data_IF_631847563408
#
_entry.id   IF_631847563408
#
_cell.length_a   1.000
_cell.length_b   1.000
_cell.length_c   1.000
_cell.angle_alpha   90.00
_cell.angle_beta   90.00
_cell.angle_gamma   90.00
#
_symmetry.space_group_name_H-M   'P 1'
#
loop_
_entity.id
_entity.type
_entity.pdbx_description
1 polymer ?
#
# COMPACT_ATOMS: atom_id res chain seq x y z
N UNK A 1 -11.66 -43.67 -11.20
CA UNK A 1 -11.52 -42.36 -11.15
C UNK A 1 -11.08 -41.37 -10.00
N UNK A 2 -10.38 -41.37 -9.84
CA UNK A 2 -9.17 -40.24 -10.22
C UNK A 2 -9.92 -38.98 -10.14
N UNK A 3 -9.33 -37.95 -9.36
CA UNK A 3 -9.30 -36.06 -9.80
C UNK A 3 -10.94 -36.51 -8.60
N UNK A 4 -10.30 -35.37 -7.61
CA UNK A 4 -10.10 -33.92 -7.07
C UNK A 4 -9.46 -34.33 -5.44
N UNK A 5 -8.53 -35.00 -5.45
CA UNK A 5 -7.41 -34.99 -4.37
C UNK A 5 -6.25 -33.74 -4.67
N UNK A 6 -6.44 -33.80 -5.70
CA UNK A 6 -4.23 -32.63 -6.32
C UNK A 6 -4.58 -31.42 -6.37
N UNK A 7 -5.29 -30.42 -5.65
CA UNK A 7 -5.52 -29.26 -6.01
C UNK A 7 -5.03 -28.22 -4.45
N UNK A 8 -5.39 -28.90 -3.65
CA UNK A 8 -5.80 -28.19 -2.11
C UNK A 8 -4.54 -28.02 -1.22
N UNK A 9 -3.81 -28.92 -1.20
CA UNK A 9 -2.89 -29.22 -0.24
C UNK A 9 -1.50 -29.04 -0.78
N UNK A 10 -1.70 -28.20 -1.75
CA UNK A 10 -0.13 -27.60 -2.45
C UNK A 10 0.31 -26.11 -1.97
N UNK A 11 -0.38 -25.38 -1.49
CA UNK A 11 0.06 -24.28 -0.82
C UNK A 11 -0.02 -24.08 1.04
N UNK A 12 0.32 -25.01 1.74
CA UNK A 12 1.17 -25.43 3.39
C UNK A 12 1.99 -26.20 3.21
N UNK A 13 3.21 -25.80 2.50
CA UNK A 13 4.28 -26.34 2.43
C UNK A 13 5.55 -25.10 2.34
N UNK A 14 5.51 -24.19 2.51
CA UNK A 14 6.27 -22.97 2.69
C UNK A 14 7.19 -22.62 3.75
N UNK A 15 6.15 -23.29 4.96
CA UNK A 15 6.62 -23.12 6.01
C UNK A 15 7.71 -24.69 6.56
N UNK A 16 8.76 -24.65 5.79
CA UNK A 16 9.56 -25.65 5.84
C UNK A 16 11.29 -24.60 6.44
N UNK A 17 11.48 -24.07 7.69
CA UNK A 17 12.44 -24.12 8.66
C UNK A 17 13.34 -25.57 8.46
N UNK A 18 14.48 -25.53 7.39
CA UNK A 18 15.72 -26.70 8.15
C UNK A 18 16.88 -26.34 7.15
N UNK A 19 18.03 -25.48 7.61
CA UNK A 19 19.43 -25.37 7.56
C UNK A 19 19.68 -27.13 6.59
N UNK A 20 20.78 -27.32 6.08
CA UNK A 20 21.83 -27.64 6.08
C UNK A 20 22.21 -27.71 4.65
N UNK A 21 23.51 -27.23 4.12
CA UNK A 21 24.28 -28.17 2.94
C UNK A 21 24.93 -27.31 1.78
N UNK A 22 25.66 -26.89 1.92
CA UNK A 22 27.08 -26.70 0.81
C UNK A 22 26.40 -25.80 -0.72
N UNK A 23 27.15 -24.95 -0.55
CA UNK A 23 27.53 -24.68 -2.19
C UNK A 23 26.98 -24.00 -3.49
N UNK A 24 26.86 -22.64 -3.39
CA UNK A 24 26.13 -21.98 -4.13
C UNK A 24 25.37 -20.61 -4.21
N UNK A 25 25.90 -19.14 -3.58
CA UNK A 25 25.00 -18.39 -3.22
C UNK A 25 24.37 -18.10 -2.40
N UNK A 26 24.55 -17.94 -0.97
CA UNK A 26 23.63 -17.62 -0.16
C UNK A 26 22.58 -17.02 -0.17
N UNK A 27 21.71 -17.47 0.23
CA UNK A 27 20.11 -17.04 -0.31
C UNK A 27 20.22 -15.58 0.86
N UNK A 28 20.11 -14.55 1.14
CA UNK A 28 20.38 -13.32 2.57
C UNK A 28 19.23 -12.95 2.20
N UNK A 29 18.53 -13.79 3.51
CA UNK A 29 17.46 -13.29 4.00
C UNK A 29 16.63 -12.04 4.66
N UNK A 30 17.83 -11.13 4.99
CA UNK A 30 17.28 -9.67 5.13
C UNK A 30 16.74 -9.08 4.05
N UNK A 31 17.63 -9.46 3.21
CA UNK A 31 17.45 -8.83 1.48
C UNK A 31 16.11 -9.12 1.43
N UNK A 32 15.71 -11.18 1.45
CA UNK A 32 14.59 -11.61 0.93
C UNK A 32 13.31 -11.04 1.56
N UNK A 33 13.96 -10.55 3.20
CA UNK A 33 12.08 -9.90 3.50
C UNK A 33 12.20 -8.34 3.24
N UNK A 34 13.22 -7.21 2.75
CA UNK A 34 12.93 -6.35 1.97
C UNK A 34 12.54 -6.13 0.96
N UNK A 35 12.83 -7.15 0.12
CA UNK A 35 12.16 -7.56 -1.34
C UNK A 35 10.74 -8.09 -1.27
N UNK A 36 10.18 -8.83 -0.35
CA UNK A 36 8.91 -9.37 -0.17
C UNK A 36 8.29 -8.25 0.75
N UNK A 37 8.65 -7.14 1.06
CA UNK A 37 7.83 -6.36 1.40
C UNK A 37 7.94 -4.92 0.37
N UNK A 38 8.93 -4.59 -0.46
CA UNK A 38 8.43 -3.77 -1.81
C UNK A 38 7.81 -4.89 -2.84
N UNK A 39 7.41 -5.88 -2.95
CA UNK A 39 6.39 -6.31 -4.11
C UNK A 39 5.56 -6.36 -3.75
N UNK A 40 5.15 -6.89 -2.27
CA UNK A 40 3.62 -7.05 -1.78
C UNK A 40 3.08 -5.26 -1.72
N UNK A 41 4.20 -4.03 -1.37
CA UNK A 41 3.95 -2.99 -1.80
C UNK A 41 3.03 -2.89 -3.32
N UNK A 42 3.86 -3.19 -4.08
CA UNK A 42 4.30 -2.89 -6.00
C UNK A 42 2.71 -3.84 -5.91
N UNK A 43 2.30 -4.84 -5.53
CA UNK A 43 1.38 -5.50 -5.66
C UNK A 43 0.04 -4.86 -4.77
N UNK A 44 -0.22 -4.04 -4.22
CA UNK A 44 -1.02 -3.18 -3.04
C UNK A 44 -1.42 -4.25 -2.44
N UNK A 45 -0.76 -5.07 -1.64
CA UNK A 45 -0.76 -6.11 -0.62
C UNK A 45 -0.56 -5.27 0.38
N UNK A 46 -1.17 -4.66 1.19
CA UNK A 46 -0.82 -4.17 2.51
C UNK A 46 -0.62 -4.99 3.83
N UNK A 47 -1.33 -6.31 4.23
CA UNK A 47 -1.67 -7.06 4.87
C UNK A 47 -0.24 -7.85 4.86
N UNK A 48 -0.14 -8.13 3.99
CA UNK A 48 0.72 -8.91 3.43
C UNK A 48 2.48 -8.19 3.56
N UNK A 49 2.63 -6.72 2.71
CA UNK A 49 3.29 -6.06 3.19
C UNK A 49 3.26 -6.03 5.11
N UNK A 50 2.64 -5.74 5.31
CA UNK A 50 2.78 -5.36 7.33
C UNK A 50 3.34 -6.81 7.67
N UNK A 51 2.97 -7.83 7.26
CA UNK A 51 3.92 -9.34 7.48
C UNK A 51 5.10 -9.25 7.74
N UNK A 52 6.22 -8.47 6.52
CA UNK A 52 7.58 -8.53 6.70
C UNK A 52 7.93 -7.41 7.54
N UNK A 53 7.10 -6.72 8.61
CA UNK A 53 7.62 -5.11 9.55
C UNK A 53 7.59 -6.04 10.94
N UNK A 54 8.38 -5.75 12.05
CA UNK A 54 8.76 -6.01 13.08
C UNK A 54 7.45 -5.29 14.31
N UNK A 55 7.13 -6.13 15.23
CA UNK A 55 5.63 -5.34 16.24
C UNK A 55 6.46 -4.49 16.63
N UNK A 56 7.73 -4.37 17.10
CA UNK A 56 8.63 -2.50 17.18
C UNK A 56 8.96 -1.72 16.15
N UNK A 57 8.41 -1.90 14.71
CA UNK A 57 8.57 -1.17 13.44
C UNK A 57 8.22 0.50 13.79
N UNK A 58 9.23 1.38 12.87
CA UNK A 58 8.94 2.81 13.23
C UNK A 58 8.02 3.25 12.69
N UNK A 59 7.55 4.53 12.96
CA UNK A 59 6.81 4.89 12.59
C UNK A 59 7.18 4.93 11.04
N UNK A 60 8.07 5.37 10.52
CA UNK A 60 8.25 5.33 8.84
C UNK A 60 7.89 3.99 8.48
N UNK A 61 8.31 3.41 8.83
CA UNK A 61 7.65 1.71 8.00
C UNK A 61 6.60 1.37 8.15
N UNK A 62 5.67 2.11 9.86
CA UNK A 62 4.16 2.09 10.17
C UNK A 62 3.25 2.54 9.04
N UNK A 63 3.82 3.86 9.08
CA UNK A 63 3.19 5.18 7.97
C UNK A 63 2.47 4.51 6.44
N UNK A 64 3.69 3.75 6.22
CA UNK A 64 3.36 3.25 4.73
C UNK A 64 2.41 1.84 4.30
N UNK A 65 2.31 1.13 5.84
CA UNK A 65 1.10 0.03 6.18
C UNK A 65 0.24 0.47 6.28
N UNK A 66 -0.32 1.53 6.76
CA UNK A 66 -1.38 2.44 7.77
C UNK A 66 -2.31 3.14 6.97
N UNK A 67 -1.59 3.58 5.82
CA UNK A 67 -2.48 4.56 4.99
C UNK A 67 -3.72 4.02 4.68
N UNK A 68 -3.93 2.93 4.21
CA UNK A 68 -5.40 2.36 4.33
C UNK A 68 -6.04 2.88 5.49
N UNK A 69 -6.03 2.79 6.98
CA UNK A 69 -6.64 2.51 7.84
C UNK A 69 -6.54 4.63 7.98
N UNK A 70 -5.43 5.25 7.65
CA UNK A 70 -5.66 6.45 7.92
C UNK A 70 -6.07 7.28 6.90
N UNK A 71 -6.57 6.54 5.47
CA UNK A 71 -7.69 7.55 5.10
C UNK A 71 -9.18 6.90 5.01
N UNK A 72 -9.30 5.65 5.38
CA UNK A 72 -10.74 5.33 5.88
C UNK A 72 -11.08 6.21 7.11
N UNK A 73 -10.30 6.49 8.30
CA UNK A 73 -10.33 7.33 9.28
C UNK A 73 -10.42 8.81 9.30
N UNK A 74 -9.82 9.58 8.06
CA UNK A 74 -9.68 10.52 7.57
C UNK A 74 -11.26 10.69 6.92
N UNK A 75 -11.96 9.81 6.27
CA UNK A 75 -12.93 9.87 5.55
C UNK A 75 -14.38 9.80 6.96
N UNK A 76 -14.33 8.95 7.71
CA UNK A 76 -15.25 8.81 8.59
C UNK A 76 -15.00 10.08 9.53
N UNK A 77 -13.97 10.62 9.70
CA UNK A 77 -13.85 12.00 10.62
C UNK A 77 -14.77 12.83 9.30
N UNK A 78 -14.11 12.93 8.34
CA UNK A 78 -15.00 13.95 7.83
C UNK A 78 -16.29 14.26 7.10
N UNK A 79 -16.66 12.88 7.03
CA UNK A 79 -18.39 12.70 7.19
C UNK A 79 -19.19 12.67 8.56
N UNK A 80 -18.82 12.86 9.87
CA UNK A 80 -19.06 12.53 10.80
C UNK A 80 -19.82 11.73 11.05
N UNK A 81 -19.68 9.98 10.69
CA UNK A 81 -20.05 9.20 10.56
C UNK A 81 -19.14 7.98 10.16
N UNK A 82 -19.76 6.76 10.56
CA UNK A 82 -19.19 5.43 10.09
C UNK A 82 -19.31 5.99 8.21
N UNK A 83 -18.20 4.85 7.56
CA UNK A 83 -18.20 5.19 6.46
C UNK A 83 -19.70 3.17 6.21
N UNK A 84 -20.48 3.12 5.18
CA UNK A 84 -21.35 1.75 4.83
C UNK A 84 -19.75 1.38 4.50
N UNK A 85 -20.04 -0.34 4.11
CA UNK A 85 -18.58 -1.08 3.72
C UNK A 85 -18.50 -1.52 2.40
N UNK A 86 -19.58 -0.65 1.30
CA UNK A 86 -19.20 -0.47 0.05
C UNK A 86 -18.55 0.79 -0.09
N UNK A 87 -18.30 1.87 0.57
CA UNK A 87 -17.61 3.01 0.32
C UNK A 87 -15.95 2.47 1.45
N UNK A 88 -15.97 1.78 1.96
CA UNK A 88 -14.76 1.20 2.95
C UNK A 88 -14.20 0.45 1.50
N UNK A 89 -14.77 -0.68 1.23
CA UNK A 89 -14.55 -1.80 -0.29
C UNK A 89 -13.51 -0.48 -1.24
N UNK A 90 -14.28 0.43 -1.86
CA UNK A 90 -13.62 1.43 -2.60
C UNK A 90 -12.89 2.23 -2.18
N UNK A 91 -12.62 2.81 -0.87
CA UNK A 91 -11.31 3.43 -0.42
C UNK A 91 -10.07 2.61 -0.15
N UNK A 92 -10.40 1.49 0.05
CA UNK A 92 -9.35 0.47 0.07
C UNK A 92 -8.76 -0.04 -1.61
N UNK A 93 -9.94 -0.25 -2.08
CA UNK A 93 -9.41 -0.43 -3.53
C UNK A 93 -8.50 0.78 -4.50
N UNK A 94 -9.24 1.84 -4.41
CA UNK A 94 -8.35 2.92 -4.46
C UNK A 94 -7.09 3.15 -3.88
N UNK A 95 -6.71 3.18 -2.71
CA UNK A 95 -5.78 2.97 -2.14
C UNK A 95 -4.67 1.58 -2.27
N UNK A 96 -5.35 0.54 -2.13
CA UNK A 96 -4.12 -0.74 -3.05
C UNK A 96 -3.80 -0.20 -4.27
N UNK A 97 -4.55 0.22 -5.03
CA UNK A 97 -4.07 0.42 -6.49
C UNK A 97 -3.03 1.65 -6.48
N UNK A 98 -3.70 3.36 -5.69
CA UNK A 98 -2.83 4.00 -5.63
C UNK A 98 -1.51 3.67 -5.13
N UNK A 99 -1.40 2.64 -4.13
CA UNK A 99 -0.11 2.37 -3.77
C UNK A 99 0.96 1.42 -4.54
N UNK A 100 0.08 0.32 -4.98
CA UNK A 100 1.01 -0.41 -6.49
C UNK A 100 1.25 0.02 -7.35
N UNK A 101 0.97 1.40 -7.58
CA UNK A 101 1.79 2.05 -8.45
C UNK A 101 2.97 3.36 -8.02
N UNK A 102 2.88 3.29 -6.51
CA UNK A 102 3.51 4.34 -5.68
C UNK A 102 5.12 3.99 -5.85
N UNK A 103 5.23 2.81 -6.28
CA UNK A 103 6.81 2.07 -6.19
C UNK A 103 6.76 1.35 -7.47
N UNK A 104 7.36 1.90 -9.21
CA UNK A 104 7.35 1.77 -10.40
C UNK A 104 8.79 0.75 -10.25
N UNK A 105 10.01 0.74 -10.19
CA UNK A 105 10.84 -0.12 -9.57
C UNK A 105 11.44 -0.37 -8.53
N UNK A 106 12.60 -1.04 -7.70
CA UNK A 106 13.24 -0.61 -6.82
C UNK A 106 14.92 -2.02 -7.38
N UNK A 107 15.71 -1.42 -6.59
CA UNK A 107 17.07 -2.28 -6.97
C UNK A 107 17.47 -2.48 -5.57
N UNK A 108 18.08 -3.88 -5.07
CA UNK A 108 18.73 -3.89 -3.57
C UNK A 108 19.69 -4.58 -3.78
N UNK A 109 20.73 -3.50 -3.17
CA UNK A 109 22.11 -4.06 -2.54
C UNK A 109 21.91 -5.25 -1.75
N UNK A 110 23.00 -5.82 -1.40
CA UNK A 110 23.43 -7.15 -0.61
C UNK A 110 23.12 -6.23 0.86
N UNK A 111 22.73 -7.33 1.78
CA UNK A 111 22.60 -7.13 3.21
C UNK A 111 23.93 -6.73 3.97
N UNK A 112 24.29 -5.85 4.98
CA UNK A 112 25.76 -5.66 5.64
C UNK A 112 25.01 -5.99 7.31
N UNK A 113 25.63 -7.01 7.88
CA UNK A 113 24.96 -7.55 9.40
C UNK A 113 25.71 -6.48 10.10
N UNK A 114 25.29 -5.74 10.61
CA UNK A 114 25.82 -4.84 12.12
C UNK A 114 26.56 -5.59 13.49
N UNK A 115 27.38 -4.74 13.91
CA UNK A 115 27.37 -5.19 15.35
C UNK A 115 26.62 -5.18 16.17
N UNK A 116 25.32 -4.46 16.43
CA UNK A 116 24.34 -4.72 17.04
C UNK A 116 23.25 -5.87 17.06
N UNK A 117 23.72 -6.67 15.88
CA UNK A 117 23.43 -7.99 15.45
C UNK A 117 21.96 -7.55 14.04
N UNK A 118 21.71 -6.22 13.95
CA UNK A 118 20.54 -5.95 13.44
C UNK A 118 21.34 -6.18 11.65
N UNK A 119 20.59 -6.01 10.66
CA UNK A 119 21.00 -6.22 9.10
C UNK A 119 20.49 -4.93 8.52
N UNK A 120 21.42 -3.93 7.80
CA UNK A 120 21.42 -3.00 6.81
C UNK A 120 21.23 -3.62 5.40
N UNK A 121 19.64 -3.57 4.79
CA UNK A 121 19.58 -3.28 3.72
C UNK A 121 19.45 -2.08 2.69
N UNK A 122 20.14 -1.46 1.69
CA UNK A 122 19.94 -0.73 1.09
C UNK A 122 19.12 -0.26 -0.27
N UNK A 123 18.30 0.01 -0.66
CA UNK A 123 17.32 0.10 -1.82
C UNK A 123 17.75 1.48 -2.74
N UNK A 124 17.38 1.21 -3.89
CA UNK A 124 17.08 2.82 -5.00
C UNK A 124 16.11 1.89 -5.14
N UNK A 125 14.92 3.01 -5.35
CA UNK A 125 13.45 3.12 -5.27
C UNK A 125 13.44 3.93 -6.40
N UNK A 126 12.45 3.66 -7.44
CA UNK A 126 11.93 4.40 -8.23
C UNK A 126 10.12 4.85 -8.10
N UNK A 127 10.22 5.94 -6.99
CA UNK A 127 8.76 6.21 -6.16
C UNK A 127 8.00 7.23 -7.21
N UNK A 128 6.46 7.62 -6.96
CA UNK A 128 5.92 8.40 -7.30
C UNK A 128 6.55 9.93 -6.49
N UNK A 129 6.52 10.79 -7.91
CA UNK A 129 6.71 12.37 -7.19
C UNK A 129 5.21 12.85 -6.74
N UNK A 130 5.14 13.14 -5.17
CA UNK A 130 4.03 13.83 -4.86
C UNK A 130 3.40 14.83 -5.43
N UNK A 131 4.59 15.75 -5.97
CA UNK A 131 3.77 17.07 -6.46
C UNK A 131 3.31 16.48 -8.00
N UNK A 132 3.69 15.42 -9.02
CA UNK A 132 3.45 15.33 -10.26
C UNK A 132 1.94 14.54 -9.62
N UNK A 133 1.61 14.12 -8.83
CA UNK A 133 0.29 13.79 -8.12
C UNK A 133 -0.63 14.59 -8.18
N UNK A 134 -0.12 15.54 -7.37
CA UNK A 134 -1.30 16.70 -6.94
C UNK A 134 -1.49 17.52 -8.00
N UNK A 135 -0.77 17.30 -9.15
CA UNK A 135 -0.95 18.10 -10.37
C UNK A 135 -1.82 17.29 -11.65
N UNK A 136 -1.30 15.99 -11.37
CA UNK A 136 -2.63 15.16 -11.99
C UNK A 136 -3.83 15.08 -11.64
N UNK A 137 -4.08 14.82 -10.32
CA UNK A 137 -5.21 15.24 -9.78
C UNK A 137 -6.06 17.04 -9.89
N UNK A 138 -5.39 17.67 -9.82
CA UNK A 138 -5.88 19.32 -9.81
C UNK A 138 -5.99 19.37 -11.52
N UNK A 139 -5.30 19.00 -12.74
CA UNK A 139 -5.56 19.05 -14.16
C UNK A 139 -6.97 17.77 -14.16
N UNK A 140 -7.01 16.69 -13.48
CA UNK A 140 -8.42 16.45 -14.13
C UNK A 140 -9.38 16.74 -13.94
N UNK A 141 -10.01 16.78 -15.33
CA UNK A 141 -11.09 17.96 -16.15
C UNK A 141 -12.21 16.73 -15.41
N UNK A 142 -12.93 17.12 -14.39
CA UNK A 142 -14.27 16.51 -13.78
C UNK A 142 -15.51 17.38 -13.40
N UNK A 143 -15.20 18.52 -14.90
CA UNK A 143 -16.28 19.51 -14.60
C UNK A 143 -18.20 19.45 -14.88
N UNK A 144 -18.28 17.87 -15.64
CA UNK A 144 -18.95 17.67 -15.79
C UNK A 144 -19.70 16.84 -14.64
N UNK A 145 -19.09 16.07 -14.25
CA UNK A 145 -19.27 15.11 -13.24
C UNK A 145 -19.89 15.84 -11.69
N UNK A 146 -18.96 16.93 -11.37
CA UNK A 146 -19.16 17.85 -10.29
C UNK A 146 -20.12 18.42 -10.61
N UNK A 147 -20.77 19.11 -11.94
CA UNK A 147 -22.23 19.33 -12.35
C UNK A 147 -23.32 18.56 -12.44
N UNK A 148 -22.63 17.28 -12.23
CA UNK A 148 -24.34 16.84 -12.23
C UNK A 148 -24.30 16.01 -10.37
N UNK A 149 -23.20 15.76 -9.53
CA UNK A 149 -23.65 15.84 -8.69
C UNK A 149 -24.23 16.58 -8.15
N UNK A 150 -23.22 18.26 -8.05
CA UNK A 150 -23.74 19.09 -7.66
C UNK A 150 -26.18 19.39 -7.46
N UNK A 151 -26.33 18.99 -8.35
CA UNK A 151 -27.84 18.97 -8.99
C UNK A 151 -28.22 17.66 -7.63
N UNK A 152 -27.78 16.80 -7.81
CA UNK A 152 -28.40 15.75 -6.63
C UNK A 152 -28.06 15.71 -5.59
N UNK A 153 -27.00 16.77 -5.50
CA UNK A 153 -26.78 17.03 -4.22
C UNK A 153 -27.79 17.42 -2.86
N UNK A 154 -28.27 18.62 -4.03
CA UNK A 154 -29.21 19.67 -3.60
C UNK A 154 -30.27 19.31 -3.69
N UNK A 155 -30.77 18.32 -4.55
CA UNK A 155 -32.29 17.60 -3.92
C UNK A 155 -32.15 16.77 -3.24
N UNK A 156 -31.35 16.01 -2.72
CA UNK A 156 -30.80 15.20 -1.48
C UNK A 156 -30.89 15.85 -0.23
N UNK A 157 -30.35 17.58 -0.35
CA UNK A 157 -29.88 18.08 1.14
C UNK A 157 -31.41 18.63 0.86
N UNK A 158 -32.88 19.19 0.00
CA UNK A 158 -33.82 19.61 -0.03
C UNK A 158 -35.23 18.67 0.64
N UNK A 159 -34.31 17.02 0.51
CA UNK A 159 -35.67 15.90 0.72
C UNK A 159 -35.00 15.55 2.19
N UNK A 160 -33.83 15.21 2.29
CA UNK A 160 -33.67 14.29 3.47
C UNK A 160 -32.53 15.26 4.47
N UNK A 161 -31.91 16.43 3.81
CA UNK A 161 -31.41 17.26 4.99
C UNK A 161 -29.79 16.78 4.69
N UNK A 162 -28.72 17.44 5.94
CA UNK A 162 -27.53 18.10 5.59
C UNK A 162 -26.54 17.07 5.77
N UNK A 163 -26.94 15.93 6.57
CA UNK A 163 -26.32 14.86 6.62
C UNK A 163 -26.08 13.73 5.46
N UNK A 164 -27.02 13.08 5.20
CA UNK A 164 -26.97 12.93 3.69
C UNK A 164 -26.92 13.15 2.57
N UNK A 165 -27.36 14.87 2.42
CA UNK A 165 -26.41 15.17 1.13
C UNK A 165 -24.92 14.95 1.08
N UNK A 166 -24.14 15.48 2.54
CA UNK A 166 -23.15 15.03 2.72
C UNK A 166 -22.29 13.92 2.58
N UNK A 167 -23.01 12.64 3.06
CA UNK A 167 -22.24 11.41 2.63
C UNK A 167 -22.88 10.73 1.12
N UNK A 168 -23.82 11.41 0.49
CA UNK A 168 -23.63 11.23 -0.88
C UNK A 168 -22.72 12.08 -1.81
N UNK A 169 -22.65 13.16 -1.53
CA UNK A 169 -21.01 14.10 -1.87
C UNK A 169 -19.68 13.25 -1.57
N UNK A 170 -19.58 12.72 -0.35
CA UNK A 170 -18.19 12.31 -0.37
C UNK A 170 -18.03 10.84 -0.42
N UNK A 171 -19.01 10.09 -0.86
CA UNK A 171 -19.18 8.32 -1.66
C UNK A 171 -19.00 8.94 -3.52
N UNK A 172 -19.65 9.83 -3.83
CA UNK A 172 -19.71 10.17 -5.25
C UNK A 172 -17.93 10.90 -5.57
N UNK A 173 -17.20 11.62 -4.97
CA UNK A 173 -16.12 11.55 -4.68
C UNK A 173 -14.90 11.03 -4.93
N UNK A 174 -15.29 9.86 -3.37
CA UNK A 174 -14.38 8.40 -4.15
C UNK A 174 -14.53 8.04 -5.30
N UNK A 175 -15.77 7.50 -5.02
CA UNK A 175 -16.22 6.69 -6.88
C UNK A 175 -15.18 7.17 -7.69
N UNK A 176 -15.33 9.04 -8.01
CA UNK A 176 -15.13 9.77 -9.27
C UNK A 176 -13.15 9.25 -9.08
N UNK A 177 -12.83 9.89 -7.94
CA UNK A 177 -11.43 9.23 -7.74
C UNK A 177 -10.67 7.92 -8.01
N UNK A 178 -11.54 6.65 -7.99
CA UNK A 178 -11.53 5.49 -8.01
C UNK A 178 -11.72 4.76 -9.60
N UNK A 179 -12.79 5.63 -10.31
CA UNK A 179 -12.66 5.37 -11.72
C UNK A 179 -12.03 6.27 -12.89
N UNK A 180 -11.20 7.38 -12.28
CA UNK A 180 -10.39 7.96 -12.78
C UNK A 180 -8.59 7.77 -12.68
N UNK A 181 -8.84 6.96 -11.40
CA UNK A 181 -7.41 6.69 -11.00
C UNK A 181 -6.07 6.16 -12.05
N UNK A 182 -6.24 5.52 -13.19
CA UNK A 182 -5.52 4.93 -14.52
C UNK A 182 -5.47 6.77 -14.87
N UNK A 183 -6.21 7.62 -15.01
CA UNK A 183 -5.69 8.82 -15.74
C UNK A 183 -4.86 9.75 -14.97
N UNK A 184 -4.97 9.58 -13.65
CA UNK A 184 -4.31 10.39 -12.63
C UNK A 184 -3.03 9.56 -12.96
N UNK A 185 -2.78 8.79 -12.58
CA UNK A 185 -1.56 7.83 -12.73
C UNK A 185 -0.83 8.09 -13.81
N UNK A 186 -1.66 7.87 -15.40
CA UNK A 186 -0.76 7.76 -16.52
C UNK A 186 -0.14 9.35 -16.61
N UNK A 187 -0.75 10.37 -15.59
CA UNK A 187 0.54 11.97 -15.75
C UNK A 187 1.21 11.89 -14.81
N UNK A 188 1.34 11.13 -13.76
CA UNK A 188 2.18 11.02 -12.43
C UNK A 188 3.73 10.82 -13.00
N UNK A 189 4.98 11.14 -12.26
CA UNK A 189 6.10 11.63 -12.70
C UNK A 189 6.85 10.33 -11.99
N UNK A 190 7.68 9.98 -12.09
CA UNK A 190 8.62 9.65 -10.86
C UNK A 190 9.99 10.20 -10.78
N UNK A 191 10.65 9.62 -9.45
CA UNK A 191 11.65 10.20 -8.77
C UNK A 191 12.31 8.81 -8.04
N UNK A 192 13.61 9.23 -8.18
CA UNK A 192 14.96 8.00 -7.52
C UNK A 192 14.81 8.74 -6.11
N UNK A 193 14.40 7.37 -5.48
CA UNK A 193 14.99 7.58 -3.84
C UNK A 193 15.81 6.63 -3.08
N UNK A 194 16.51 7.48 -2.48
CA UNK A 194 17.81 5.85 -1.70
C UNK A 194 16.96 5.68 -0.16
N UNK A 195 16.71 4.75 -0.02
CA UNK A 195 16.28 4.44 1.22
C UNK A 195 17.30 3.23 1.98
N UNK A 196 17.20 3.19 3.30
CA UNK A 196 17.96 2.21 4.35
C UNK A 196 17.21 1.43 5.11
N UNK A 197 17.12 0.45 4.90
CA UNK A 197 16.48 -0.60 5.86
C UNK A 197 16.93 -1.39 6.88
N UNK A 198 16.63 -1.12 8.10
CA UNK A 198 17.31 -2.08 9.37
C UNK A 198 16.09 -3.46 9.14
N UNK A 199 16.97 -4.29 9.42
CA UNK A 199 16.26 -5.43 9.62
C UNK A 199 16.59 -6.20 11.03
N UNK A 200 15.54 -6.96 11.67
CA UNK A 200 15.82 -7.74 12.97
C UNK A 200 15.19 -9.09 12.48
N UNK A 201 16.45 -10.06 13.04
CA UNK A 201 15.54 -11.45 13.25
C UNK A 201 14.62 -11.76 14.51
N UNK A 202 13.36 -12.13 14.41
CA UNK A 202 12.49 -11.97 15.29
C UNK A 202 11.88 -13.47 15.00
N UNK A 203 11.97 -14.31 16.03
CA UNK A 203 11.21 -15.94 16.42
C UNK A 203 11.55 -16.50 14.84
N UNK A 204 13.16 -16.37 14.74
CA UNK A 204 13.71 -16.85 12.97
C UNK A 204 13.22 -16.41 12.43
N UNK A 205 12.25 -15.08 11.91
CA UNK A 205 11.74 -14.41 10.49
C UNK A 205 13.01 -13.21 10.91
N UNK A 206 13.31 -12.79 9.67
CA UNK A 206 13.79 -11.69 9.35
C UNK A 206 12.75 -10.52 8.98
N UNK A 207 12.67 -9.50 9.91
CA UNK A 207 11.54 -8.45 9.79
C UNK A 207 12.00 -7.04 9.83
N UNK A 208 11.45 -6.42 9.16
CA UNK A 208 11.60 -4.61 9.16
C UNK A 208 11.36 -3.84 10.28
N UNK A 209 12.90 -3.47 10.75
CA UNK A 209 12.54 -2.59 12.01
C UNK A 209 12.16 -1.05 12.04
N UNK A 210 13.43 -0.69 11.00
CA UNK A 210 13.60 0.74 10.44
C UNK A 210 13.53 0.35 8.78
N UNK A 211 13.27 2.00 8.72
CA UNK A 211 13.18 2.89 7.32
C UNK A 211 14.01 4.36 7.12
N UNK A 212 14.60 4.57 6.56
CA UNK A 212 14.91 5.81 6.46
C UNK A 212 15.95 6.30 5.43
N UNK A 213 15.67 7.41 4.83
CA UNK A 213 16.06 7.85 3.74
C UNK A 213 17.87 8.17 4.19
N UNK A 214 19.01 7.81 2.58
CA UNK A 214 19.91 7.77 2.84
C UNK A 214 19.90 9.67 2.48
#
# INVERSE_FOLDING_TARGET
>A
MKRILNSLIAVMLVFCLASCGKSGGASDPAKAAVNGFLSSLKDGDLEKATSYTDASASDAVMNITRIMQDLSSTFEQMMGTALDDSVKEKINGFTSKLISFAYKSYDLEDSVKQEDGTYTVKAALEVFDNNSLNQAVRTLDLKNEIGALSQEYTKILMEKGAGEAQKYLYSQIITLYTENIDKIIANVTYIKKNAVFTVVETDGAFKIKDLKKD
#
